data_IF_021091240379
#
_entry.id   IF_021091240379
#
_cell.length_a   1.000
_cell.length_b   1.000
_cell.length_c   1.000
_cell.angle_alpha   90.00
_cell.angle_beta   90.00
_cell.angle_gamma   90.00
#
_symmetry.space_group_name_H-M   'P 1'
#
loop_
_entity.id
_entity.type
_entity.pdbx_description
1 polymer ?
#
# COMPACT_ATOMS: atom_id res chain seq x y z
N UNK A 1 -34.36 -7.82 -11.83
CA UNK A 1 -33.72 -6.46 -11.20
C UNK A 1 -34.11 -5.77 -10.53
N UNK A 2 -33.66 -5.72 -9.36
CA UNK A 2 -33.57 -4.67 -7.87
C UNK A 2 -33.60 -3.14 -8.59
N UNK A 3 -34.54 -2.31 -8.61
CA UNK A 3 -34.44 -1.11 -8.71
C UNK A 3 -33.62 -0.90 -7.52
N UNK A 4 -32.37 0.09 -7.36
CA UNK A 4 -31.60 0.07 -6.57
C UNK A 4 -32.06 1.69 -6.18
N UNK A 5 -32.77 2.43 -5.33
CA UNK A 5 -32.48 3.32 -4.34
C UNK A 5 -31.58 3.80 -3.76
N UNK A 6 -31.20 4.91 -4.12
CA UNK A 6 -29.94 5.18 -2.90
C UNK A 6 -28.46 5.23 -3.25
N UNK A 7 -27.59 4.94 -2.79
CA UNK A 7 -25.79 5.69 -3.22
C UNK A 7 -25.77 4.90 -4.37
N UNK A 8 -25.84 3.55 -4.41
CA UNK A 8 -26.05 1.89 -5.49
C UNK A 8 -26.15 2.56 -7.25
N UNK A 9 -27.19 3.82 -6.94
CA UNK A 9 -27.83 3.91 -8.44
C UNK A 9 -26.43 3.65 -9.33
N UNK A 10 -26.95 3.54 -10.71
CA UNK A 10 -25.91 3.21 -11.86
C UNK A 10 -24.76 2.27 -11.15
N UNK A 11 -24.79 1.88 -9.93
CA UNK A 11 -23.92 0.73 -9.91
C UNK A 11 -24.25 -0.92 -10.21
N UNK A 12 -22.89 -1.93 -10.69
CA UNK A 12 -23.71 -3.30 -11.08
C UNK A 12 -22.59 -3.91 -9.44
N UNK A 13 -23.88 -4.15 -8.76
CA UNK A 13 -23.39 -5.54 -7.56
C UNK A 13 -23.84 -6.73 -7.59
N UNK A 14 -22.85 -7.85 -6.75
CA UNK A 14 -23.74 -8.68 -6.25
C UNK A 14 -24.43 -8.36 -4.63
N UNK A 15 -25.06 -9.54 -4.58
CA UNK A 15 -25.89 -9.11 -3.16
C UNK A 15 -25.32 -10.27 -2.18
N UNK A 16 -24.75 -10.00 -1.05
CA UNK A 16 -23.97 -10.92 0.27
C UNK A 16 -25.30 -11.52 0.85
N UNK A 17 -25.69 -12.88 0.88
CA UNK A 17 -26.45 -13.43 1.77
C UNK A 17 -26.15 -14.35 2.57
N UNK A 18 -26.44 -14.01 3.85
CA UNK A 18 -26.13 -15.26 4.84
C UNK A 18 -26.65 -16.02 4.57
N UNK A 19 -25.77 -17.79 4.21
CA UNK A 19 -26.39 -18.61 4.03
C UNK A 19 -27.41 -20.14 5.01
N UNK A 20 -27.24 -19.03 6.30
CA UNK A 20 -27.82 -19.31 7.55
C UNK A 20 -29.56 -18.87 7.77
N UNK A 21 -29.21 -17.51 7.81
CA UNK A 21 -30.59 -17.01 7.77
C UNK A 21 -31.02 -16.52 6.93
N UNK A 22 -30.55 -16.04 5.60
CA UNK A 22 -31.03 -15.88 4.74
C UNK A 22 -31.23 -14.61 4.21
N UNK A 23 -30.56 -13.79 5.42
CA UNK A 23 -30.99 -12.13 5.39
C UNK A 23 -29.83 -11.72 4.11
N UNK A 24 -29.77 -10.43 3.78
CA UNK A 24 -28.89 -9.55 3.03
C UNK A 24 -28.04 -8.78 3.88
N UNK A 25 -27.06 -9.57 3.86
CA UNK A 25 -26.02 -8.89 5.15
C UNK A 25 -25.32 -7.64 3.93
N UNK A 26 -25.77 -7.51 3.18
CA UNK A 26 -24.35 -6.67 2.19
C UNK A 26 -24.35 -6.94 0.75
N UNK A 27 -23.20 -6.00 0.20
CA UNK A 27 -22.99 -6.64 -1.21
C UNK A 27 -21.37 -6.70 -1.74
N UNK A 28 -21.20 -7.06 -2.97
CA UNK A 28 -19.71 -6.79 -3.81
C UNK A 28 -20.10 -6.16 -4.94
N UNK A 29 -19.36 -4.92 -5.04
CA UNK A 29 -19.33 -3.66 -5.92
C UNK A 29 -18.93 -4.84 -7.27
N UNK A 30 -19.03 -4.18 -7.82
CA UNK A 30 -18.29 -4.87 -9.55
C UNK A 30 -18.10 -3.68 -10.38
N UNK A 31 -18.64 -2.75 -10.54
CA UNK A 31 -19.01 -1.56 -11.36
C UNK A 31 -19.60 -0.48 -10.81
N UNK A 32 -18.63 0.56 -10.79
CA UNK A 32 -19.20 2.12 -10.08
C UNK A 32 -18.12 3.15 -10.19
N UNK A 33 -18.93 4.34 -10.68
CA UNK A 33 -17.82 5.35 -11.06
C UNK A 33 -17.95 6.23 -9.77
N UNK A 34 -18.66 6.44 -9.22
CA UNK A 34 -18.58 7.42 -7.94
C UNK A 34 -17.96 6.63 -6.17
N UNK A 35 -18.18 5.15 -6.76
CA UNK A 35 -18.00 3.97 -5.93
C UNK A 35 -16.54 2.74 -6.08
N UNK A 36 -16.14 3.50 -7.10
CA UNK A 36 -14.99 2.80 -8.03
C UNK A 36 -13.61 1.65 -6.64
N UNK A 37 -13.11 2.52 -5.77
CA UNK A 37 -12.69 1.97 -4.68
C UNK A 37 -13.09 1.07 -4.10
N UNK A 38 -14.46 0.64 -4.11
CA UNK A 38 -15.17 -0.55 -2.80
C UNK A 38 -15.25 -1.93 -4.09
N UNK A 39 -14.53 -1.68 -5.09
CA UNK A 39 -14.90 -3.03 -5.94
C UNK A 39 -13.74 -3.88 -5.62
N UNK A 40 -14.56 -4.90 -5.52
CA UNK A 40 -13.90 -6.48 -5.24
C UNK A 40 -13.65 -6.30 -3.45
N UNK A 41 -14.22 -5.62 -2.57
CA UNK A 41 -14.48 -5.29 -1.16
C UNK A 41 -16.20 -6.38 -0.89
N UNK A 42 -16.02 -6.70 0.01
CA UNK A 42 -17.38 -7.38 0.94
C UNK A 42 -17.60 -5.96 1.86
N UNK A 43 -18.81 -5.16 1.07
CA UNK A 43 -19.37 -4.38 1.74
C UNK A 43 -20.72 -4.47 2.71
N UNK A 44 -20.43 -4.14 4.47
CA UNK A 44 -21.65 -5.54 4.78
C UNK A 44 -22.47 -4.02 5.01
N UNK A 45 -23.76 -4.38 5.58
CA UNK A 45 -24.72 -3.24 6.22
C UNK A 45 -24.72 -2.77 7.72
N UNK A 46 -24.32 -2.34 8.04
CA UNK A 46 -23.65 -2.31 9.65
C UNK A 46 -25.31 -2.62 10.66
N UNK A 47 -26.38 -2.17 10.17
CA UNK A 47 -27.64 -2.32 10.68
C UNK A 47 -28.12 -3.86 10.51
N UNK A 48 -27.09 -5.02 9.65
CA UNK A 48 -27.31 -6.21 9.87
C UNK A 48 -26.52 -7.09 10.46
N UNK A 49 -25.89 -6.42 11.34
CA UNK A 49 -24.24 -7.30 11.86
C UNK A 49 -24.18 -6.52 13.47
N UNK A 50 -23.66 -7.48 14.35
CA UNK A 50 -23.16 -7.35 15.66
C UNK A 50 -21.57 -7.73 15.65
N UNK A 51 -20.68 -6.83 16.37
CA UNK A 51 -19.87 -6.97 16.22
C UNK A 51 -19.46 -7.74 18.17
N UNK A 52 -18.40 -8.74 18.23
CA UNK A 52 -17.86 -8.82 19.38
C UNK A 52 -16.31 -8.31 19.49
N UNK A 53 -16.33 -7.39 20.30
CA UNK A 53 -14.77 -6.65 21.23
C UNK A 53 -14.60 -7.72 21.76
N UNK A 54 -13.12 -7.93 20.98
CA UNK A 54 -12.50 -8.44 22.04
C UNK A 54 -11.68 -8.03 23.29
N UNK A 55 -11.45 -6.65 23.77
CA UNK A 55 -11.08 -6.45 24.37
C UNK A 55 -12.07 -6.64 25.99
N UNK A 56 -13.31 -6.18 25.60
CA UNK A 56 -14.61 -6.14 26.16
C UNK A 56 -15.39 -7.37 26.80
N UNK A 57 -15.13 -8.34 25.50
CA UNK A 57 -15.69 -9.37 25.54
C UNK A 57 -17.34 -9.15 25.87
N UNK A 58 -17.59 -8.11 24.65
CA UNK A 58 -19.08 -7.67 24.64
C UNK A 58 -19.46 -7.44 23.40
N UNK A 59 -20.83 -8.14 23.17
CA UNK A 59 -21.39 -8.48 21.31
C UNK A 59 -22.12 -6.73 21.43
N UNK A 60 -21.85 -6.08 20.70
CA UNK A 60 -22.18 -4.69 20.33
C UNK A 60 -23.04 -4.23 18.71
N UNK A 61 -23.84 -3.74 18.48
CA UNK A 61 -23.98 -3.37 17.08
C UNK A 61 -23.09 -2.81 16.39
N UNK A 62 -23.09 -3.30 14.87
CA UNK A 62 -22.12 -2.82 14.13
C UNK A 62 -22.32 -1.28 13.90
N UNK A 63 -23.35 -1.00 14.42
CA UNK A 63 -23.71 0.63 14.24
C UNK A 63 -23.73 1.91 15.30
N UNK A 64 -23.69 1.19 16.31
CA UNK A 64 -22.91 1.68 17.48
C UNK A 64 -21.55 1.27 17.85
N UNK A 65 -20.58 0.92 16.72
CA UNK A 65 -19.08 0.49 16.88
C UNK A 65 -18.83 1.76 15.75
N UNK A 66 -18.26 2.83 16.19
CA UNK A 66 -17.08 3.37 15.07
C UNK A 66 -16.06 3.13 14.69
N UNK A 67 -15.58 2.62 13.62
CA UNK A 67 -14.74 2.65 12.60
C UNK A 67 -14.03 2.92 12.55
N UNK A 68 -13.02 4.06 13.27
CA UNK A 68 -11.81 4.67 12.90
C UNK A 68 -11.57 5.02 11.33
N UNK A 69 -12.09 5.71 10.41
CA UNK A 69 -11.06 5.79 9.37
C UNK A 69 -9.81 5.85 9.31
N UNK A 70 -9.00 5.01 9.48
CA UNK A 70 -7.41 5.00 10.02
C UNK A 70 -7.21 5.90 8.36
N UNK A 71 -6.45 7.06 8.22
CA UNK A 71 -6.31 7.18 7.21
C UNK A 71 -5.32 6.97 6.27
N UNK A 72 -5.13 5.78 5.49
CA UNK A 72 -3.63 5.45 5.09
C UNK A 72 -2.84 6.18 4.84
N UNK A 73 -3.43 7.38 4.15
CA UNK A 73 -2.79 8.73 3.91
C UNK A 73 -1.62 8.86 4.68
N UNK A 74 -1.40 8.82 5.94
CA UNK A 74 -0.47 9.34 6.94
C UNK A 74 0.39 7.98 6.79
N UNK A 75 -0.07 7.02 6.66
CA UNK A 75 0.87 5.55 6.51
C UNK A 75 1.85 6.12 5.43
N UNK A 76 0.70 5.85 4.40
CA UNK A 76 2.06 5.72 2.66
C UNK A 76 2.36 7.12 2.36
N UNK A 77 2.22 8.74 2.97
CA UNK A 77 3.21 9.70 3.14
C UNK A 77 4.69 9.09 4.04
N UNK A 78 4.27 8.44 4.91
CA UNK A 78 5.64 8.19 6.30
C UNK A 78 6.46 6.68 5.16
N UNK A 79 5.85 5.65 4.70
CA UNK A 79 6.32 5.36 3.36
C UNK A 79 7.05 5.89 2.14
N UNK A 80 6.49 6.80 1.59
CA UNK A 80 7.02 7.73 0.58
C UNK A 80 8.16 8.63 1.28
N UNK A 81 8.41 9.30 2.68
CA UNK A 81 9.22 9.71 3.03
C UNK A 81 10.70 9.00 3.42
N UNK A 82 10.17 7.47 3.47
CA UNK A 82 11.16 6.92 3.63
C UNK A 82 11.78 6.32 2.49
N UNK A 83 11.27 6.05 1.96
CA UNK A 83 11.43 5.57 -0.12
C UNK A 83 12.82 6.74 0.05
N UNK A 84 12.26 7.93 -0.41
CA UNK A 84 12.92 8.81 -0.75
C UNK A 84 14.25 8.87 0.01
N UNK A 85 14.30 9.45 1.20
CA UNK A 85 15.51 9.37 1.95
C UNK A 85 16.29 7.69 1.77
N UNK A 86 16.06 6.48 1.65
CA UNK A 86 16.34 5.52 1.55
C UNK A 86 17.13 5.98 0.16
N UNK A 87 16.82 6.01 -1.03
CA UNK A 87 16.88 6.28 -2.48
C UNK A 87 17.97 7.12 -2.37
N UNK A 88 18.26 8.74 -1.59
CA UNK A 88 19.30 9.23 -1.52
C UNK A 88 20.65 8.68 -1.06
N UNK A 89 20.30 8.18 -0.23
CA UNK A 89 21.75 7.76 0.52
C UNK A 89 21.91 6.66 -0.35
N UNK A 90 21.52 5.66 -1.04
CA UNK A 90 21.59 4.69 -2.31
C UNK A 90 22.51 5.47 -3.52
N UNK A 91 21.90 6.98 -3.97
CA UNK A 91 22.52 7.88 -5.13
C UNK A 91 23.66 8.16 -4.02
N UNK A 92 24.41 8.46 -2.96
CA UNK A 92 25.45 8.98 -2.22
C UNK A 92 26.46 8.27 -2.40
N UNK A 93 25.87 6.71 -2.15
CA UNK A 93 26.65 5.85 -1.89
C UNK A 93 27.43 5.47 -3.47
N UNK A 94 26.46 5.04 -4.61
CA UNK A 94 27.01 4.88 -5.92
C UNK A 94 28.19 6.06 -6.21
N UNK A 95 27.79 7.14 -6.09
CA UNK A 95 28.82 8.22 -6.07
C UNK A 95 30.05 8.58 -5.55
N UNK A 96 30.00 7.38 -4.03
CA UNK A 96 31.47 7.50 -3.48
C UNK A 96 32.27 6.38 -4.20
N UNK A 97 31.05 5.49 -4.65
CA UNK A 97 32.04 4.49 -5.16
C UNK A 97 32.63 4.40 -6.62
N UNK A 98 32.15 5.44 -7.60
CA UNK A 98 33.17 5.53 -8.19
C UNK A 98 33.75 6.49 -7.93
N UNK A 99 33.93 7.51 -7.80
CA UNK A 99 34.89 8.19 -7.12
C UNK A 99 35.86 7.59 -6.73
N UNK A 100 36.02 6.44 -5.92
CA UNK A 100 37.44 5.61 -4.93
C UNK A 100 37.29 4.92 -6.41
N UNK A 101 36.80 4.27 -7.07
CA UNK A 101 37.24 3.63 -8.44
C UNK A 101 37.97 4.28 -9.42
N UNK A 102 37.72 5.75 -9.57
CA UNK A 102 38.25 6.60 -10.62
C UNK A 102 39.44 6.72 -9.72
N UNK A 103 39.24 7.00 -8.28
CA UNK A 103 41.01 7.32 -7.74
C UNK A 103 42.19 6.07 -7.95
N UNK A 104 41.65 4.74 -7.71
CA UNK A 104 42.15 3.75 -7.32
C UNK A 104 42.58 3.84 -9.07
N UNK A 105 42.35 4.02 -9.76
CA UNK A 105 42.55 3.75 -11.67
C UNK A 105 43.47 4.75 -11.97
N UNK A 106 43.68 6.46 -11.31
CA UNK A 106 44.82 7.07 -11.43
C UNK A 106 45.94 6.06 -10.93
N UNK A 107 45.64 6.09 -9.70
CA UNK A 107 46.90 5.56 -8.38
C UNK A 107 47.43 4.69 -9.51
N UNK A 108 46.79 3.43 -9.77
CA UNK A 108 47.19 2.48 -11.01
C UNK A 108 48.58 2.78 -12.27
N UNK A 109 47.46 3.66 -12.76
CA UNK A 109 48.22 4.12 -14.09
C UNK A 109 49.43 4.86 -13.75
N UNK A 110 49.41 5.65 -12.36
CA UNK A 110 50.70 6.45 -11.95
C UNK A 110 52.05 5.28 -11.48
N UNK A 111 51.85 4.42 -11.48
CA UNK A 111 52.43 3.53 -10.54
C UNK A 111 53.51 2.77 -11.94
N UNK A 112 53.25 2.64 -13.19
CA UNK A 112 53.37 1.86 -14.35
C UNK A 112 54.58 2.70 -15.39
N UNK A 113 54.64 3.90 -14.72
CA UNK A 113 55.95 4.87 -15.71
C UNK A 113 57.28 4.82 -14.87
N UNK A 114 57.97 3.49 -15.49
CA UNK A 114 59.10 3.29 -15.26
C UNK A 114 59.68 2.32 -16.12
N UNK A 115 60.49 2.44 -17.72
CA UNK A 115 60.71 1.82 -18.68
C UNK A 115 62.36 1.38 -17.51
N UNK A 116 62.99 0.52 -17.26
CA UNK A 116 63.69 -0.29 -17.09
C UNK A 116 65.15 0.29 -18.13
N UNK A 117 65.75 1.02 -18.38
CA UNK A 117 66.83 1.44 -19.26
C UNK A 117 68.02 -0.03 -19.21
N UNK A 118 67.99 -0.96 -19.72
CA UNK A 118 69.53 -1.41 -19.76
C UNK A 118 70.24 -0.86 -21.13
N UNK A 119 72.08 -0.47 -20.15
CA UNK A 119 72.72 0.18 -21.19
C UNK A 119 73.89 -0.90 -20.69
N UNK A 120 74.21 -1.08 -21.85
CA UNK A 120 75.70 -2.20 -22.01
C UNK A 120 76.84 -1.64 -21.11
#
# INVERSE_FOLDING_TARGET
MVCVEGDLIGCTYNTLRCQSCQLDMGFVLYSAKSLAYLRGLFCLFKDKITCYLLQTTATVEASKVTCPVVSLKEHVAKLKKSLVQVHMRIELLIKKLEEFNQRRITCEESCKGRPYGYTD
#
